data_IF_784516360588
#
_entry.id   IF_784516360588
#
_cell.length_a   1.000
_cell.length_b   1.000
_cell.length_c   1.000
_cell.angle_alpha   90.00
_cell.angle_beta   90.00
_cell.angle_gamma   90.00
#
_symmetry.space_group_name_H-M   'P 1'
#
loop_
_entity.id
_entity.type
_entity.pdbx_description
1 polymer ?
#
# COMPACT_ATOMS: atom_id res chain seq x y z
N UNK A 1 -8.23 -21.48 51.28
CA UNK A 1 -9.02 -21.97 49.66
C UNK A 1 -9.58 -20.04 48.96
N UNK A 2 -9.34 -20.04 48.02
CA UNK A 2 -8.80 -18.63 47.34
C UNK A 2 -10.25 -17.25 47.34
N UNK A 3 -9.80 -16.62 47.76
CA UNK A 3 -10.62 -15.52 47.57
C UNK A 3 -10.87 -14.86 46.46
N UNK A 4 -11.84 -13.91 46.19
CA UNK A 4 -12.92 -13.81 44.60
C UNK A 4 -11.23 -13.17 44.13
N UNK A 5 -11.21 -13.36 43.07
CA UNK A 5 -10.12 -12.74 41.43
C UNK A 5 -11.07 -11.36 41.51
N UNK A 6 -9.99 -10.55 41.46
CA UNK A 6 -10.00 -8.99 40.90
C UNK A 6 -9.82 -9.40 39.89
N UNK A 7 -11.05 -9.28 39.07
CA UNK A 7 -10.78 -8.38 37.52
C UNK A 7 -9.78 -7.55 37.47
N UNK A 8 -9.27 -7.24 36.43
CA UNK A 8 -8.78 -5.69 36.16
C UNK A 8 -9.16 -5.28 35.73
N UNK A 9 -9.56 -4.06 36.16
CA UNK A 9 -10.11 -2.84 35.55
C UNK A 9 -9.80 -1.90 34.83
N UNK A 10 -9.69 -2.81 33.47
CA UNK A 10 -9.60 -1.43 32.86
C UNK A 10 -10.03 -0.18 32.45
N UNK A 11 -9.10 0.45 32.47
CA UNK A 11 -9.71 1.99 32.74
C UNK A 11 -10.12 2.48 31.16
N UNK A 12 -11.46 3.37 31.42
CA UNK A 12 -12.09 3.30 29.65
C UNK A 12 -10.96 4.30 28.95
N UNK A 13 -10.56 3.96 27.81
CA UNK A 13 -9.81 4.60 26.99
C UNK A 13 -10.58 5.89 26.39
N UNK A 14 -10.24 7.14 26.67
CA UNK A 14 -10.77 8.54 26.99
C UNK A 14 -10.97 8.59 25.04
N UNK A 15 -11.99 8.58 24.86
CA UNK A 15 -12.54 8.57 23.41
C UNK A 15 -11.50 9.45 22.20
N UNK A 16 -11.16 10.51 22.66
CA UNK A 16 -10.55 11.54 22.02
C UNK A 16 -8.80 11.01 21.77
N UNK A 17 -8.76 9.87 22.59
CA UNK A 17 -7.38 8.50 22.25
C UNK A 17 -7.99 7.90 21.37
N UNK A 18 -9.06 7.79 20.61
CA UNK A 18 -9.79 6.33 19.41
C UNK A 18 -9.81 7.22 18.54
N UNK A 19 -9.69 9.19 18.41
CA UNK A 19 -9.88 9.69 17.09
C UNK A 19 -9.31 9.22 16.13
N UNK A 20 -7.93 8.37 16.21
CA UNK A 20 -7.20 8.15 15.01
C UNK A 20 -7.56 7.08 14.57
N UNK A 21 -8.64 5.65 15.09
CA UNK A 21 -8.95 5.05 14.67
C UNK A 21 -9.85 4.90 13.44
N UNK A 22 -11.18 6.28 13.04
CA UNK A 22 -11.53 6.32 12.07
C UNK A 22 -10.27 6.38 10.29
N UNK A 23 -9.28 6.54 11.25
CA UNK A 23 -8.16 7.22 9.80
C UNK A 23 -7.48 5.93 9.82
N UNK A 24 -6.90 5.26 10.74
CA UNK A 24 -6.24 3.87 10.59
C UNK A 24 -7.35 2.87 9.83
N UNK A 25 -8.75 2.87 9.90
CA UNK A 25 -9.52 1.82 9.46
C UNK A 25 -9.50 2.63 7.81
N UNK A 26 -10.00 3.81 7.83
CA UNK A 26 -10.07 4.14 6.63
C UNK A 26 -8.62 4.08 5.47
N UNK A 27 -7.70 4.31 5.63
CA UNK A 27 -6.33 4.21 5.67
C UNK A 27 -6.55 2.31 5.23
N UNK A 28 -6.57 1.61 5.89
CA UNK A 28 -6.55 0.15 5.25
C UNK A 28 -7.65 -0.14 4.34
N UNK A 29 -8.95 0.06 4.59
CA UNK A 29 -10.29 0.08 3.80
C UNK A 29 -9.44 0.58 2.38
N UNK A 30 -9.08 1.88 2.37
CA UNK A 30 -8.24 2.52 1.27
C UNK A 30 -7.75 1.84 0.64
N UNK A 31 -6.52 0.91 1.04
CA UNK A 31 -5.39 0.19 0.43
C UNK A 31 -6.15 -1.06 0.34
N UNK A 32 -7.03 -1.32 0.63
CA UNK A 32 -7.55 -3.22 0.45
C UNK A 32 -8.79 -2.31 -0.94
N UNK A 33 -9.05 -1.62 -1.40
CA UNK A 33 -10.18 -1.04 -2.55
C UNK A 33 -9.54 -0.85 -3.57
N UNK A 34 -8.60 0.32 -3.35
CA UNK A 34 -8.15 0.96 -4.68
C UNK A 34 -6.45 1.02 -4.33
N UNK A 35 -5.79 -0.41 -4.15
CA UNK A 35 -4.99 -0.46 -3.66
C UNK A 35 -3.52 0.16 -3.19
N UNK A 36 -2.31 -0.26 -2.75
CA UNK A 36 -1.27 0.81 -2.25
C UNK A 36 -0.71 1.20 -3.43
N UNK A 37 0.39 2.20 -2.87
CA UNK A 37 0.79 3.27 -4.09
C UNK A 37 2.12 2.52 -4.00
N UNK A 38 2.65 2.26 -5.17
CA UNK A 38 4.31 1.71 -5.33
C UNK A 38 4.68 3.45 -6.50
N UNK A 39 6.16 3.17 -6.56
CA UNK A 39 6.72 4.11 -6.97
C UNK A 39 7.65 3.19 -8.11
N UNK A 40 8.31 3.82 -9.21
CA UNK A 40 9.01 3.14 -10.18
C UNK A 40 10.30 3.44 -9.77
N UNK A 41 10.95 2.59 -9.35
CA UNK A 41 13.06 2.55 -8.70
C UNK A 41 13.50 1.97 -9.79
N UNK A 42 13.45 1.49 -11.03
CA UNK A 42 14.12 0.72 -11.84
C UNK A 42 13.33 0.68 -13.21
N UNK A 43 13.71 0.96 -14.27
CA UNK A 43 12.73 0.85 -15.83
C UNK A 43 14.35 0.74 -16.93
N UNK A 44 13.77 -0.27 -18.04
CA UNK A 44 14.43 -0.22 -18.93
C UNK A 44 13.72 0.21 -20.16
N UNK A 45 14.38 1.03 -20.83
CA UNK A 45 13.65 1.71 -22.26
C UNK A 45 14.48 1.81 -23.00
N UNK A 46 14.04 1.91 -24.46
CA UNK A 46 14.25 2.34 -25.73
C UNK A 46 13.66 3.71 -26.69
N UNK A 47 14.52 4.50 -27.33
CA UNK A 47 13.78 5.61 -28.41
C UNK A 47 14.72 6.44 -27.57
N UNK A 48 14.25 7.90 -27.93
CA UNK A 48 14.56 9.43 -27.36
C UNK A 48 14.30 9.86 -25.85
N UNK A 49 15.12 10.42 -25.06
CA UNK A 49 14.42 10.97 -23.89
C UNK A 49 12.56 11.86 -23.69
N UNK A 50 12.51 12.55 -25.10
CA UNK A 50 11.75 12.72 -25.10
C UNK A 50 10.07 12.04 -25.00
N UNK A 51 10.49 11.15 -25.97
CA UNK A 51 9.66 9.82 -26.60
C UNK A 51 9.85 8.65 -26.12
N UNK A 52 10.07 7.79 -24.35
CA UNK A 52 11.11 6.85 -24.58
C UNK A 52 10.06 5.65 -24.25
N UNK A 53 10.05 4.46 -24.92
CA UNK A 53 9.42 3.09 -24.57
C UNK A 53 9.64 2.48 -23.71
N UNK A 54 8.88 2.24 -22.50
CA UNK A 54 9.52 1.36 -21.53
C UNK A 54 9.37 -0.33 -21.68
N UNK A 55 10.41 -1.39 -21.75
CA UNK A 55 10.05 -2.31 -21.86
C UNK A 55 9.84 -3.49 -20.45
N UNK A 56 10.59 -2.35 -19.67
CA UNK A 56 10.33 -3.36 -18.33
C UNK A 56 10.40 -2.34 -17.05
N UNK A 57 9.76 -2.19 -16.23
CA UNK A 57 9.34 -1.33 -14.83
C UNK A 57 9.30 -2.00 -13.88
N UNK A 58 10.37 -1.75 -12.85
CA UNK A 58 10.11 -2.24 -11.15
C UNK A 58 9.50 -0.95 -10.33
N UNK A 59 8.93 -1.63 -9.41
CA UNK A 59 7.27 -0.90 -8.54
C UNK A 59 8.16 -1.32 -7.15
N UNK A 60 7.91 -0.26 -6.60
CA UNK A 60 8.69 -0.31 -5.19
C UNK A 60 7.55 0.13 -4.31
N UNK A 61 6.89 0.03 -2.84
CA UNK A 61 5.99 -0.05 -2.21
C UNK A 61 5.72 -1.35 -1.52
N UNK A 62 4.29 -1.12 -0.40
CA UNK A 62 4.19 -2.68 0.08
C UNK A 62 4.27 -3.91 -0.76
N UNK A 63 4.10 -4.32 -1.70
CA UNK A 63 4.07 -5.63 -2.11
C UNK A 63 5.45 -5.03 -3.94
N UNK A 64 6.50 -4.95 -3.69
CA UNK A 64 7.52 -4.75 -4.82
C UNK A 64 7.22 -6.06 -5.99
N UNK A 65 6.79 -5.20 -6.92
CA UNK A 65 6.57 -5.77 -8.29
C UNK A 65 7.68 -5.51 -10.07
N UNK A 66 7.40 -6.38 -10.83
CA UNK A 66 7.83 -6.12 -11.93
C UNK A 66 6.81 -6.04 -13.16
N UNK A 67 6.84 -5.47 -14.18
CA UNK A 67 5.65 -5.44 -15.09
C UNK A 67 6.62 -5.53 -16.32
N UNK A 68 6.62 -5.87 -17.86
CA UNK A 68 6.46 -5.77 -18.91
C UNK A 68 5.22 -4.62 -19.79
N UNK A 69 5.48 -3.71 -19.70
CA UNK A 69 4.01 -3.23 -20.38
C UNK A 69 4.02 -3.09 -21.51
N UNK A 70 2.93 -3.84 -22.25
CA UNK A 70 2.17 -3.86 -23.90
C UNK A 70 2.86 -2.86 -24.76
N UNK A 71 2.14 -1.56 -24.34
CA UNK A 71 2.00 -0.81 -24.88
C UNK A 71 3.06 0.38 -24.53
N UNK A 72 4.36 0.09 -24.18
CA UNK A 72 5.85 0.92 -23.56
C UNK A 72 5.64 2.03 -22.94
N UNK A 73 4.61 1.94 -22.22
CA UNK A 73 4.41 3.05 -21.32
C UNK A 73 3.61 2.55 -19.60
N UNK A 74 4.75 3.48 -19.02
CA UNK A 74 5.00 3.21 -16.92
C UNK A 74 5.03 4.55 -16.77
N UNK A 75 4.06 3.99 -15.52
CA UNK A 75 3.75 5.56 -14.93
C UNK A 75 4.62 5.59 -13.91
N UNK A 76 5.23 6.88 -13.40
CA UNK A 76 5.96 7.03 -12.38
C UNK A 76 5.31 5.97 -10.85
N UNK A 77 4.19 6.71 -10.51
CA UNK A 77 3.30 5.70 -9.44
C UNK A 77 2.10 5.21 -10.30
N UNK A 78 1.74 3.86 -9.16
CA UNK A 78 1.00 3.00 -9.36
C UNK A 78 0.36 2.52 -8.17
N UNK A 79 -0.81 2.24 -8.92
CA UNK A 79 -1.63 1.67 -7.17
C UNK A 79 -1.92 0.46 -7.67
N UNK A 80 -1.32 -0.42 -6.98
CA UNK A 80 -1.79 -2.19 -7.42
C UNK A 80 -1.95 -2.63 -5.92
N UNK A 81 -2.21 -3.93 -5.94
CA UNK A 81 -3.76 -4.35 -4.60
C UNK A 81 -2.17 -5.68 -4.76
N UNK A 82 -1.97 -6.08 -3.55
CA UNK A 82 -1.69 -7.71 -3.46
C UNK A 82 -2.49 -8.75 -4.03
N UNK A 83 -2.17 -9.37 -4.77
CA UNK A 83 -2.80 -10.35 -5.20
C UNK A 83 -3.09 -10.38 -6.88
N UNK A 84 -3.17 -9.13 -7.37
CA UNK A 84 -3.21 -8.87 -8.80
C UNK A 84 -2.15 -8.70 -9.75
N UNK A 85 -2.13 -9.38 -10.34
CA UNK A 85 -0.88 -9.13 -11.34
C UNK A 85 -1.82 -8.30 -12.50
N UNK A 86 -1.10 -7.04 -13.19
CA UNK A 86 -1.52 -6.00 -13.85
C UNK A 86 -1.87 -6.63 -15.55
#
# INVERSE_FOLDING_TARGET
>A
MSGPGKVPFVAPIRLSKLAWLPIALGAVWAGHHYGTPHLRIFYVWSGSRAHPVYHECQYWGLHPFKVRPRHGKCPLIVLARPGKEL
#
